data_IF_357741770486
#
_entry.id   IF_357741770486
#
_cell.length_a   1.000
_cell.length_b   1.000
_cell.length_c   1.000
_cell.angle_alpha   90.00
_cell.angle_beta   90.00
_cell.angle_gamma   90.00
#
_symmetry.space_group_name_H-M   'P 1'
#
loop_
_entity.id
_entity.type
_entity.pdbx_description
1 polymer ?
#
# COMPACT_ATOMS: atom_id res chain seq x y z
N UNK A 1 45.42 6.71 -35.51
CA UNK A 1 44.09 8.05 -34.16
C UNK A 1 43.29 6.80 -34.71
N UNK A 2 42.96 6.23 -35.63
CA UNK A 2 41.38 5.43 -35.06
C UNK A 2 41.18 4.64 -34.77
N UNK A 3 42.13 3.79 -34.22
CA UNK A 3 42.59 2.12 -33.51
C UNK A 3 41.32 2.90 -32.12
N UNK A 4 41.88 3.31 -31.40
CA UNK A 4 41.96 4.17 -30.11
C UNK A 4 40.52 4.40 -29.05
N UNK A 5 40.08 5.13 -30.60
CA UNK A 5 38.38 5.37 -30.21
C UNK A 5 37.23 4.10 -30.38
N UNK A 6 37.76 3.36 -30.99
CA UNK A 6 36.89 2.22 -31.10
C UNK A 6 37.18 1.48 -29.75
N UNK A 7 38.42 1.10 -29.30
CA UNK A 7 38.39 0.95 -27.75
C UNK A 7 38.20 1.29 -26.74
N UNK A 8 38.13 2.60 -26.54
CA UNK A 8 37.51 3.27 -25.43
C UNK A 8 35.50 3.03 -25.77
N UNK A 9 34.81 2.99 -26.99
CA UNK A 9 33.91 2.77 -27.30
C UNK A 9 33.36 1.05 -26.69
N UNK A 10 34.53 0.38 -27.22
CA UNK A 10 33.98 -1.26 -26.45
C UNK A 10 34.01 -1.20 -25.41
N UNK A 11 34.66 -0.34 -24.68
CA UNK A 11 34.76 -0.10 -23.11
C UNK A 11 33.86 0.18 -22.29
N UNK A 12 33.00 1.41 -23.00
CA UNK A 12 32.10 2.01 -22.13
C UNK A 12 30.87 1.68 -22.52
N UNK A 13 30.63 0.74 -24.00
CA UNK A 13 29.53 0.20 -24.45
C UNK A 13 28.75 -0.72 -23.23
N UNK A 14 29.33 -1.99 -22.53
CA UNK A 14 29.11 -2.76 -21.77
C UNK A 14 28.64 -1.79 -20.39
N UNK A 15 29.04 -0.89 -19.76
CA UNK A 15 28.84 0.05 -19.17
C UNK A 15 27.28 0.62 -19.02
N UNK A 16 27.44 1.23 -20.60
CA UNK A 16 25.67 1.99 -21.24
C UNK A 16 24.91 0.88 -21.11
N UNK A 17 25.05 -0.14 -21.08
CA UNK A 17 23.96 -1.30 -21.45
C UNK A 17 23.93 -1.64 -20.14
N UNK A 18 24.71 -1.74 -18.94
CA UNK A 18 24.68 -2.02 -17.55
C UNK A 18 23.11 -1.01 -17.42
N UNK A 19 23.66 0.26 -17.14
CA UNK A 19 23.26 1.06 -16.93
C UNK A 19 21.76 1.51 -17.41
N UNK A 20 21.31 1.51 -18.81
CA UNK A 20 20.30 1.27 -19.23
C UNK A 20 19.03 0.26 -18.69
N UNK A 21 20.20 -0.85 -18.49
CA UNK A 21 18.91 -2.20 -17.93
C UNK A 21 18.75 -1.51 -16.22
N UNK A 22 19.61 -0.91 -15.59
CA UNK A 22 18.88 -0.55 -13.84
C UNK A 22 18.46 0.55 -14.21
N UNK A 23 18.03 1.40 -15.27
CA UNK A 23 16.76 2.83 -15.45
C UNK A 23 15.87 1.50 -15.73
N UNK A 24 15.23 0.82 -16.33
CA UNK A 24 14.34 -0.06 -17.02
C UNK A 24 13.95 -0.63 -15.67
N UNK A 25 14.52 -1.15 -14.76
CA UNK A 25 14.34 -2.25 -14.00
C UNK A 25 13.67 -1.14 -12.80
N UNK A 26 14.12 -0.31 -12.32
CA UNK A 26 14.38 0.83 -11.48
C UNK A 26 12.61 1.75 -11.58
N UNK A 27 12.39 2.23 -13.19
CA UNK A 27 11.65 2.37 -13.69
C UNK A 27 10.65 1.36 -13.25
N UNK A 28 10.18 0.10 -13.57
CA UNK A 28 9.36 -0.83 -13.27
C UNK A 28 9.17 -1.28 -11.48
N UNK A 29 10.50 -0.95 -10.79
CA UNK A 29 10.15 -1.46 -9.32
C UNK A 29 9.23 -0.20 -8.88
N UNK A 30 9.93 1.10 -9.22
CA UNK A 30 8.98 2.38 -9.11
C UNK A 30 7.47 2.40 -9.11
N UNK A 31 6.85 1.65 -10.77
CA UNK A 31 5.80 1.53 -10.78
C UNK A 31 5.27 0.46 -10.10
N UNK A 32 5.69 -0.54 -9.75
CA UNK A 32 5.09 -1.31 -8.59
C UNK A 32 4.99 -0.71 -7.51
N UNK A 33 5.84 -0.31 -6.66
CA UNK A 33 5.80 0.23 -5.38
C UNK A 33 4.73 1.48 -5.25
N UNK A 34 4.33 2.42 -6.52
CA UNK A 34 3.25 3.01 -6.31
C UNK A 34 2.06 2.52 -6.18
N UNK A 35 2.10 1.19 -7.36
CA UNK A 35 0.77 0.73 -7.19
C UNK A 35 0.36 -0.27 -6.15
N UNK A 36 1.11 -1.21 -5.37
CA UNK A 36 0.67 -1.72 -3.96
C UNK A 36 1.10 -0.20 -2.89
N UNK A 37 1.40 0.89 -2.89
CA UNK A 37 0.84 1.98 -2.15
C UNK A 37 -0.09 2.80 -2.31
N UNK A 38 -0.73 3.03 -3.34
CA UNK A 38 -2.34 3.06 -3.99
C UNK A 38 -3.56 1.78 -3.33
N UNK A 39 -3.13 0.77 -3.86
CA UNK A 39 -3.97 -0.37 -2.95
C UNK A 39 -4.00 -0.51 -1.57
N UNK A 40 -3.33 -0.63 -1.00
CA UNK A 40 -3.16 -0.32 0.35
C UNK A 40 -4.24 0.51 1.05
N UNK A 41 -4.15 1.56 0.39
CA UNK A 41 -4.44 3.31 0.76
C UNK A 41 -6.35 2.72 0.28
N UNK A 42 -6.35 2.37 -1.01
CA UNK A 42 -7.75 2.12 -0.97
C UNK A 42 -8.69 1.01 -0.57
N UNK A 43 -7.64 0.21 0.15
CA UNK A 43 -8.65 -0.97 1.37
C UNK A 43 -8.16 -0.22 2.60
N UNK A 44 -7.83 0.82 2.64
CA UNK A 44 -7.78 1.12 4.21
C UNK A 44 -9.09 2.36 4.51
N UNK A 45 -9.19 3.18 2.96
CA UNK A 45 -10.39 4.11 2.88
C UNK A 45 -11.67 3.62 2.63
N UNK A 46 -11.88 2.06 1.93
CA UNK A 46 -12.50 1.74 2.13
C UNK A 46 -13.28 0.78 3.02
N UNK A 47 -12.38 0.45 3.91
CA UNK A 47 -12.92 -0.29 5.42
C UNK A 47 -13.06 0.75 6.20
N UNK A 48 -12.85 1.81 6.19
CA UNK A 48 -13.15 3.33 7.12
C UNK A 48 -14.44 3.73 6.74
N UNK A 49 -14.76 3.34 5.50
CA UNK A 49 -16.20 3.53 4.52
C UNK A 49 -17.07 3.12 5.05
N UNK A 50 -16.80 2.04 5.00
CA UNK A 50 -17.59 0.35 5.26
C UNK A 50 -16.93 -0.71 6.07
N UNK A 51 -17.58 -0.16 7.93
CA UNK A 51 -16.79 -0.95 8.88
C UNK A 51 -17.01 -2.65 9.20
N UNK A 52 -18.19 -2.72 8.45
CA UNK A 52 -18.61 -4.29 8.96
C UNK A 52 -18.54 -5.12 7.28
N UNK A 53 -17.70 -4.33 6.42
CA UNK A 53 -17.28 -4.73 4.97
C UNK A 53 -16.41 -6.35 5.24
N UNK A 54 -16.45 -7.25 4.77
CA UNK A 54 -15.62 -8.53 4.82
C UNK A 54 -14.41 -8.31 4.14
N UNK A 55 -13.31 -9.25 4.86
CA UNK A 55 -12.13 -9.08 4.16
C UNK A 55 -12.03 -9.52 3.06
N UNK A 56 -12.52 -10.39 2.27
CA UNK A 56 -13.39 -10.95 0.88
C UNK A 56 -13.37 -9.21 -0.02
N UNK A 57 -14.82 -8.66 0.66
CA UNK A 57 -14.92 -7.34 0.24
C UNK A 57 -13.85 -5.92 0.04
N UNK A 58 -13.32 -6.37 0.77
CA UNK A 58 -12.13 -4.79 0.76
C UNK A 58 -11.02 -5.37 -0.65
N UNK A 59 -10.78 -6.91 -0.72
CA UNK A 59 -9.79 -7.52 -1.49
C UNK A 59 -10.42 -7.52 -3.04
N UNK A 60 -11.51 -7.44 -2.95
CA UNK A 60 -12.36 -7.61 -4.63
C UNK A 60 -12.01 -6.15 -5.03
N UNK A 61 -12.40 -5.30 -4.12
CA UNK A 61 -12.26 -3.71 -4.17
C UNK A 61 -10.60 -3.80 -4.77
N UNK A 62 -9.92 -3.65 -4.05
CA UNK A 62 -8.53 -3.41 -4.46
C UNK A 62 -8.26 -4.74 -5.59
N UNK A 63 -8.51 -5.73 -5.60
CA UNK A 63 -8.20 -5.94 -7.06
C UNK A 63 -8.90 -5.51 -8.45
N UNK A 64 -9.63 -4.74 -8.17
CA UNK A 64 -10.46 -4.44 -9.26
C UNK A 64 -9.84 -2.16 -9.74
N UNK A 65 -9.13 -2.15 -8.62
CA UNK A 65 -8.27 -0.76 -8.59
C UNK A 65 -6.66 -1.37 -9.06
N UNK A 66 -6.15 -2.70 -9.12
CA UNK A 66 -5.24 -2.99 -9.43
C UNK A 66 -5.13 -3.43 -10.90
N UNK A 67 -6.46 -3.83 -11.52
CA UNK A 67 -6.92 -4.15 -12.97
C UNK A 67 -5.91 -3.64 -13.89
N UNK A 68 -4.60 -4.27 -14.84
CA UNK A 68 -4.16 -3.85 -15.94
C UNK A 68 -2.88 -3.68 -15.39
N UNK A 69 -2.21 -4.43 -14.56
CA UNK A 69 -1.16 -4.91 -14.30
C UNK A 69 -0.97 -6.30 -14.27
N UNK A 70 -1.10 -6.77 -15.51
CA UNK A 70 -0.52 -8.06 -15.99
C UNK A 70 0.78 -8.66 -15.49
N UNK A 71 0.87 -9.63 -15.38
CA UNK A 71 2.14 -10.34 -14.90
C UNK A 71 2.95 -10.84 -14.02
N UNK A 72 1.98 -10.20 -12.84
CA UNK A 72 2.92 -10.30 -11.72
C UNK A 72 2.25 -10.57 -10.25
N UNK A 73 2.85 -11.31 -9.60
CA UNK A 73 2.31 -11.89 -8.50
C UNK A 73 1.70 -10.98 -7.28
N UNK A 74 0.64 -10.45 -6.96
CA UNK A 74 -0.11 -9.26 -6.26
C UNK A 74 -0.88 -10.40 -4.80
N UNK A 75 -0.16 -9.53 -3.54
CA UNK A 75 -0.71 -10.23 -2.48
C UNK A 75 -1.41 -9.20 -1.56
N UNK A 76 -2.53 -10.07 -1.16
CA UNK A 76 -2.91 -9.06 -0.06
C UNK A 76 -3.63 -9.43 1.00
N UNK A 77 -2.97 -9.17 1.98
CA UNK A 77 -3.73 -9.88 3.85
C UNK A 77 -3.74 -8.70 4.39
N UNK A 78 -4.81 -8.77 5.24
CA UNK A 78 -5.68 -7.86 6.14
C UNK A 78 -5.16 -8.57 7.58
N UNK A 79 -4.70 -7.53 8.45
CA UNK A 79 -4.76 -8.47 9.90
C UNK A 79 -5.18 -6.93 10.76
N UNK A 80 -5.42 -7.43 12.13
CA UNK A 80 -6.20 -6.59 13.15
C UNK A 80 -4.92 -6.21 13.93
N UNK A 81 -5.34 -4.63 13.61
CA UNK A 81 -4.45 -3.92 14.09
C UNK A 81 -4.84 -3.45 15.83
N UNK A 82 -5.94 -4.48 16.06
CA UNK A 82 -6.03 -3.39 17.47
C UNK A 82 -7.09 -2.41 17.62
N UNK A 83 -7.65 -2.37 19.13
CA UNK A 83 -8.95 -1.99 19.32
C UNK A 83 -8.44 -0.74 20.41
N UNK A 84 -8.72 0.86 19.70
CA UNK A 84 -8.65 1.77 20.51
C UNK A 84 -9.81 2.75 21.08
N UNK A 85 -10.27 2.48 22.69
CA UNK A 85 -11.48 2.89 23.37
C UNK A 85 -10.71 4.41 23.85
N UNK A 86 -11.66 5.21 23.10
CA UNK A 86 -11.56 6.40 24.01
C UNK A 86 -12.94 7.00 24.65
N UNK A 87 -12.97 7.43 25.72
CA UNK A 87 -14.52 7.90 26.34
C UNK A 87 -14.25 9.66 26.43
N UNK A 88 -15.48 10.08 25.36
CA UNK A 88 -15.17 11.40 25.47
C UNK A 88 -16.91 11.97 26.16
N UNK A 89 -17.20 13.36 26.45
CA UNK A 89 -18.13 13.84 26.71
C UNK A 89 -18.97 14.76 26.30
N UNK A 90 -19.81 14.52 25.69
CA UNK A 90 -20.71 15.30 24.76
C UNK A 90 -21.79 16.50 25.37
N UNK A 91 -21.50 17.40 25.18
CA UNK A 91 -22.51 18.64 25.49
C UNK A 91 -23.99 18.71 24.45
N UNK A 92 -25.16 18.07 24.75
CA UNK A 92 -26.62 18.11 24.56
C UNK A 92 -27.47 19.18 24.73
N UNK A 93 -27.71 19.58 23.54
CA UNK A 93 -28.96 20.85 24.09
C UNK A 93 -30.01 19.62 23.91
N UNK A 94 -30.68 19.91 25.12
CA UNK A 94 -32.09 19.63 24.64
C UNK A 94 -32.82 20.27 25.42
N UNK A 95 -34.36 20.01 25.03
CA UNK A 95 -35.88 21.34 25.36
C UNK A 95 -35.76 21.86 26.85
N UNK A 96 -34.61 21.43 27.89
CA UNK A 96 -34.82 22.08 28.81
C UNK A 96 -33.19 22.67 29.99
N UNK A 97 -32.51 23.08 28.89
CA UNK A 97 -30.71 23.31 29.00
C UNK A 97 -29.90 22.08 28.70
N UNK A 98 -28.67 22.52 28.30
CA UNK A 98 -27.29 21.46 28.30
C UNK A 98 -27.43 20.16 29.65
N UNK A 99 -27.49 19.05 28.40
CA UNK A 99 -27.30 18.05 29.38
C UNK A 99 -25.92 17.38 28.86
N UNK A 100 -25.22 17.10 29.85
CA UNK A 100 -24.21 16.12 29.50
C UNK A 100 -24.10 14.07 29.27
N UNK A 101 -23.56 14.58 27.97
CA UNK A 101 -23.64 12.65 27.87
C UNK A 101 -22.29 12.02 27.33
N UNK A 102 -22.32 10.98 28.70
CA UNK A 102 -20.82 10.05 28.03
C UNK A 102 -20.59 9.60 27.00
N UNK A 103 -20.13 9.23 25.99
CA UNK A 103 -19.51 8.89 24.63
C UNK A 103 -18.83 8.02 24.88
N UNK A 104 -18.63 6.69 24.73
CA UNK A 104 -17.63 5.88 24.00
C UNK A 104 -17.41 5.35 22.77
N UNK A 105 -16.02 5.79 22.29
CA UNK A 105 -16.05 5.62 20.88
C UNK A 105 -15.18 4.35 20.73
N UNK A 106 -15.38 3.58 19.90
CA UNK A 106 -14.68 2.60 19.88
C UNK A 106 -14.05 2.11 18.40
N UNK A 107 -12.65 2.33 18.35
CA UNK A 107 -11.80 2.77 16.94
C UNK A 107 -11.38 1.21 16.89
N UNK A 108 -12.20 0.13 15.80
CA UNK A 108 -10.92 -0.45 15.26
C UNK A 108 -10.21 -0.11 14.32
N UNK A 109 -8.75 -1.35 14.29
CA UNK A 109 -7.57 -0.77 13.23
C UNK A 109 -7.68 -2.10 12.60
N UNK A 110 -7.54 -1.81 11.38
CA UNK A 110 -6.99 -3.05 10.40
C UNK A 110 -5.81 -2.48 9.43
N UNK A 111 -4.76 -3.45 9.54
CA UNK A 111 -3.36 -3.08 8.86
C UNK A 111 -3.65 -3.88 7.39
N UNK A 112 -3.72 -3.01 6.56
CA UNK A 112 -3.54 -4.04 5.00
C UNK A 112 -2.25 -3.85 4.34
N UNK A 113 -1.83 -5.33 3.89
CA UNK A 113 -0.52 -5.18 3.38
C UNK A 113 -0.94 -6.22 2.17
N UNK A 114 -0.22 -4.91 1.03
CA UNK A 114 -0.25 -5.41 -0.24
C UNK A 114 1.24 -5.64 -0.58
N UNK A 115 1.50 -6.94 -1.42
CA UNK A 115 2.92 -7.11 -2.13
C UNK A 115 2.63 -7.20 -3.47
N UNK A 116 3.29 -6.71 -4.11
CA UNK A 116 3.66 -7.11 -5.37
C UNK A 116 4.89 -7.08 -6.21
N UNK A 117 5.10 -8.30 -6.53
CA UNK A 117 6.65 -9.21 -6.94
C UNK A 117 6.49 -8.71 -8.47
N UNK A 118 8.38 -8.02 -9.15
CA UNK A 118 8.39 -7.74 -10.16
C UNK A 118 9.64 -9.22 -11.19
N UNK A 119 9.62 -9.36 -12.26
CA UNK A 119 10.89 -9.86 -12.47
C UNK A 119 11.89 -8.57 -12.90
N UNK A 120 13.12 -8.85 -12.41
CA UNK A 120 13.89 -7.94 -13.13
C UNK A 120 14.72 -8.16 -13.93
N UNK A 121 15.47 -7.18 -15.12
CA UNK A 121 16.59 -8.02 -16.10
C UNK A 121 17.83 -7.95 -15.23
N UNK A 122 18.20 -7.05 -14.28
CA UNK A 122 19.40 -7.47 -13.42
C UNK A 122 19.12 -8.22 -12.16
N UNK A 123 19.99 -9.29 -12.24
CA UNK A 123 19.95 -9.95 -11.20
C UNK A 123 20.58 -9.41 -9.53
N UNK A 124 20.17 -9.38 -8.54
CA UNK A 124 20.33 -8.97 -7.31
C UNK A 124 20.90 -7.34 -6.79
N UNK A 125 20.24 -6.49 -8.17
CA UNK A 125 20.12 -5.12 -8.09
C UNK A 125 18.96 -4.54 -6.78
N UNK A 126 18.10 -5.44 -7.21
CA UNK A 126 16.60 -5.07 -6.30
C UNK A 126 16.25 -6.12 -5.63
N UNK A 127 16.78 -7.59 -5.30
CA UNK A 127 16.00 -8.32 -4.35
C UNK A 127 17.09 -9.54 -4.87
N UNK A 128 16.65 -10.93 -4.14
CA UNK A 128 17.36 -12.34 -4.23
C UNK A 128 16.57 -13.03 -5.79
N UNK A 129 17.83 -12.94 -6.43
CA UNK A 129 17.46 -13.84 -7.91
C UNK A 129 17.05 -12.63 -8.98
N UNK A 130 16.27 -12.80 -9.89
CA UNK A 130 15.99 -12.21 -10.61
C UNK A 130 14.21 -11.63 -10.55
N UNK A 131 13.87 -11.44 -8.96
CA UNK A 131 12.49 -10.49 -9.01
C UNK A 131 13.15 -9.30 -7.58
N UNK A 132 12.35 -8.51 -7.85
CA UNK A 132 12.27 -7.74 -6.46
C UNK A 132 10.66 -7.82 -6.04
N UNK A 133 10.39 -7.25 -5.12
CA UNK A 133 8.95 -7.03 -4.35
C UNK A 133 9.03 -5.66 -3.62
N UNK A 134 7.90 -5.08 -4.27
CA UNK A 134 7.71 -3.74 -3.74
C UNK A 134 5.95 -4.26 -2.25
N UNK A 135 6.28 -3.65 -1.37
CA UNK A 135 5.16 -4.36 0.03
C UNK A 135 5.22 -2.46 -0.06
N UNK A 136 3.65 -2.69 0.63
CA UNK A 136 3.35 -1.38 1.49
C UNK A 136 1.76 -2.21 2.37
N UNK A 137 1.82 -1.08 3.54
CA UNK A 137 1.27 -1.46 4.76
C UNK A 137 0.52 -0.69 5.06
N UNK A 138 -1.00 -0.39 4.83
CA UNK A 138 -1.47 1.12 5.62
C UNK A 138 -2.40 0.69 6.81
N UNK A 139 -2.97 1.39 8.02
CA UNK A 139 -3.72 0.94 8.57
C UNK A 139 -4.97 2.00 8.33
N UNK A 140 -6.10 0.87 8.39
CA UNK A 140 -7.45 1.95 8.35
C UNK A 140 -7.67 1.22 9.75
N UNK A 141 -8.97 2.72 9.73
CA UNK A 141 -9.62 2.70 11.15
C UNK A 141 -11.04 3.18 11.20
N UNK A 142 -11.72 2.59 11.47
CA UNK A 142 -13.51 2.79 11.53
C UNK A 142 -13.61 2.76 12.81
N UNK A 143 -14.67 4.09 13.06
CA UNK A 143 -14.72 4.48 14.55
C UNK A 143 -16.50 4.23 14.50
N UNK A 144 -17.00 3.23 16.12
CA UNK A 144 -18.24 2.87 16.12
C UNK A 144 -18.63 4.03 17.16
N UNK A 145 -19.85 4.55 17.07
CA UNK A 145 -20.43 5.34 18.29
C UNK A 145 -21.26 4.69 19.04
N UNK A 146 -20.76 4.27 19.99
CA UNK A 146 -21.79 3.67 20.94
C UNK A 146 -22.67 4.90 22.01
N UNK A 147 -24.09 5.19 22.08
CA UNK A 147 -23.87 6.16 23.17
C UNK A 147 -24.38 5.23 24.63
N UNK A 148 -23.54 5.69 25.33
CA UNK A 148 -22.99 4.84 26.74
C UNK A 148 -25.42 5.64 27.60
N UNK A 149 -25.82 4.48 27.70
CA UNK A 149 -27.19 5.14 28.28
C UNK A 149 -27.20 5.48 29.98
#
# INVERSE_FOLDING_TARGET
MRGQSLVEFVLCAPLLIIMLFALLDGSAYYRSAMCVRTAATEAATYYTKHPDAADADVRAHVLECVKGTEGVEFSFSAEDAGTTESDYTMHVKQSGGWKTADTKTVTKNKAFTCKKTIKTFLPSLFGEGNTATATATVTGSASEEGVLR
#
